data_IF_947003429698
#
_entry.id   IF_947003429698
#
_cell.length_a   1.000
_cell.length_b   1.000
_cell.length_c   1.000
_cell.angle_alpha   90.00
_cell.angle_beta   90.00
_cell.angle_gamma   90.00
#
_symmetry.space_group_name_H-M   'P 1'
#
loop_
_entity.id
_entity.type
_entity.pdbx_description
1 polymer ?
#
# COMPACT_ATOMS: atom_id res chain seq x y z
N UNK A 1 1.22 0.04 -5.02
CA UNK A 1 -0.46 0.05 -6.34
C UNK A 1 -1.18 0.10 -5.12
N UNK A 2 -2.48 0.72 -5.26
CA UNK A 2 -4.06 0.61 -4.90
C UNK A 2 -4.54 -0.13 -5.75
N UNK A 3 -5.53 -0.96 -5.59
CA UNK A 3 -6.55 -1.55 -6.21
C UNK A 3 -7.84 -1.50 -5.23
N UNK A 4 -9.29 -1.39 -6.00
CA UNK A 4 -10.29 -1.41 -5.58
C UNK A 4 -10.94 -2.52 -5.86
N UNK A 5 -12.25 -3.21 -4.90
CA UNK A 5 -13.24 -4.30 -5.20
C UNK A 5 -14.01 -3.85 -5.28
N UNK A 6 -15.07 -4.48 -5.78
CA UNK A 6 -16.36 -4.29 -6.01
C UNK A 6 -17.24 -4.26 -5.08
N UNK A 7 -16.68 -4.56 -3.95
CA UNK A 7 -17.49 -4.08 -2.55
C UNK A 7 -17.18 -2.52 -1.90
N UNK A 8 -15.99 -1.74 -2.93
CA UNK A 8 -15.57 -0.52 -2.82
C UNK A 8 -14.37 -0.61 -1.66
N UNK A 9 -13.84 -1.62 -1.49
CA UNK A 9 -12.78 -2.02 -0.67
C UNK A 9 -11.49 -1.13 -1.46
N UNK A 10 -10.70 -0.22 -0.64
CA UNK A 10 -9.12 0.13 -1.58
C UNK A 10 -8.41 -0.72 -0.36
N UNK A 11 -7.54 -1.55 -1.23
CA UNK A 11 -6.19 -2.07 -0.34
C UNK A 11 -5.12 -1.90 -1.36
N UNK A 12 -3.85 -1.66 -0.80
CA UNK A 12 -2.49 -1.59 -1.22
C UNK A 12 -1.70 -2.99 -1.51
N UNK A 13 -1.04 -3.12 -2.50
CA UNK A 13 -0.29 -4.17 -3.45
C UNK A 13 1.12 -3.79 -3.69
N UNK A 14 1.64 -4.48 -3.70
CA UNK A 14 3.28 -4.35 -4.40
C UNK A 14 3.67 -5.28 -5.71
N UNK A 15 4.31 -4.46 -6.48
CA UNK A 15 5.01 -5.23 -7.22
C UNK A 15 6.51 -4.77 -7.86
N UNK A 16 7.46 -6.09 -7.99
CA UNK A 16 8.39 -5.70 -8.43
C UNK A 16 8.59 -5.86 -10.52
N UNK A 17 9.38 -4.28 -10.29
CA UNK A 17 9.37 -4.30 -11.73
C UNK A 17 10.89 -4.87 -12.25
N UNK A 18 11.23 -5.15 -13.67
CA UNK A 18 12.91 -5.24 -13.91
C UNK A 18 13.57 -4.06 -14.13
N UNK A 19 15.01 -4.19 -13.30
CA UNK A 19 15.32 -2.53 -13.27
C UNK A 19 15.71 -2.02 -14.49
N UNK A 20 16.26 -3.02 -15.47
CA UNK A 20 16.61 -2.11 -16.74
C UNK A 20 15.34 -1.80 -17.26
N UNK A 21 14.33 -2.74 -17.68
CA UNK A 21 13.18 -2.41 -18.29
C UNK A 21 11.77 -2.73 -17.61
N UNK A 22 11.35 -1.42 -17.00
CA UNK A 22 10.18 -1.50 -16.07
C UNK A 22 9.09 -1.52 -16.19
N UNK A 23 9.04 -2.00 -17.84
CA UNK A 23 7.79 -2.54 -18.67
C UNK A 23 7.40 -3.85 -18.30
N UNK A 24 8.37 -4.48 -17.67
CA UNK A 24 8.33 -5.95 -17.43
C UNK A 24 7.77 -6.30 -16.08
N UNK A 25 7.13 -6.44 -15.73
CA UNK A 25 6.40 -7.19 -14.18
C UNK A 25 7.64 -8.54 -14.28
N UNK A 26 8.15 -8.44 -12.94
CA UNK A 26 8.95 -9.55 -12.38
C UNK A 26 8.29 -10.16 -11.44
N UNK A 27 7.23 -9.69 -10.72
CA UNK A 27 6.42 -10.36 -9.33
C UNK A 27 5.74 -9.59 -9.13
N UNK A 28 4.07 -9.74 -8.57
CA UNK A 28 3.26 -9.19 -7.99
C UNK A 28 2.96 -9.82 -7.20
N UNK A 29 2.44 -9.40 -5.75
CA UNK A 29 1.28 -10.23 -4.69
C UNK A 29 0.20 -10.39 -4.99
N UNK A 30 -0.05 -11.79 -5.05
CA UNK A 30 -1.47 -11.98 -4.83
C UNK A 30 -2.54 -11.67 -3.70
N UNK A 31 -2.17 -10.95 -2.78
CA UNK A 31 -2.72 -10.68 -1.52
C UNK A 31 -1.85 -9.59 -1.37
N UNK A 32 -3.31 -8.32 -0.56
CA UNK A 32 -2.85 -6.97 -0.31
C UNK A 32 -2.02 -7.01 0.79
N UNK A 33 -0.95 -6.36 0.38
CA UNK A 33 -0.35 -6.06 2.05
C UNK A 33 -0.20 -4.99 2.76
N UNK A 34 -1.17 -4.37 3.00
CA UNK A 34 -2.13 -3.47 3.64
C UNK A 34 -3.98 -3.47 3.22
N UNK A 35 -4.59 -3.36 4.30
CA UNK A 35 -6.04 -3.38 3.95
C UNK A 35 -6.58 -2.56 5.15
N UNK A 36 -8.07 -1.97 5.42
CA UNK A 36 -8.58 -1.38 6.05
C UNK A 36 -8.67 -2.28 7.70
N UNK A 37 -8.24 -1.84 8.94
CA UNK A 37 -8.83 -2.84 9.70
C UNK A 37 -9.34 -2.10 10.76
N UNK A 38 -7.90 -0.91 11.31
CA UNK A 38 -8.22 0.14 12.12
C UNK A 38 -9.70 1.43 11.63
N UNK A 39 -10.36 1.85 13.16
CA UNK A 39 -11.44 2.44 12.57
C UNK A 39 -11.31 3.31 11.96
N UNK A 40 -10.01 4.34 11.62
CA UNK A 40 -10.11 5.86 10.75
C UNK A 40 -9.48 4.80 9.40
N UNK A 41 -9.70 3.33 9.11
CA UNK A 41 -9.51 2.88 7.84
C UNK A 41 -10.94 2.40 7.34
N UNK A 42 -11.59 2.25 7.98
CA UNK A 42 -12.86 1.45 8.15
C UNK A 42 -14.43 2.54 7.73
N UNK A 43 -13.94 4.13 8.32
CA UNK A 43 -15.05 4.79 8.61
C UNK A 43 -14.47 6.41 8.39
N UNK A 44 -15.23 6.51 7.26
CA UNK A 44 -14.35 8.29 7.12
C UNK A 44 -15.53 8.98 6.24
N UNK A 45 -15.11 9.69 5.03
CA UNK A 45 -15.66 10.48 4.10
C UNK A 45 -15.96 9.35 2.91
N UNK A 46 -15.26 8.24 2.70
CA UNK A 46 -15.40 6.89 2.05
C UNK A 46 -15.14 5.82 2.67
N UNK A 47 -15.92 4.87 2.96
CA UNK A 47 -15.67 3.95 3.80
C UNK A 47 -14.76 2.38 3.41
N UNK A 48 -13.61 2.29 4.27
CA UNK A 48 -13.01 0.98 3.89
C UNK A 48 -11.78 1.40 3.07
N UNK A 49 -10.86 2.60 3.31
CA UNK A 49 -10.39 3.03 2.00
C UNK A 49 -9.03 2.70 2.62
N UNK A 50 -7.60 2.26 2.28
CA UNK A 50 -6.11 2.57 2.56
C UNK A 50 -6.00 3.01 1.04
N UNK A 51 -5.19 4.05 0.75
CA UNK A 51 -4.46 4.58 -0.04
C UNK A 51 -3.35 5.30 -0.23
N UNK A 52 -2.44 4.70 -1.17
CA UNK A 52 -1.01 5.02 -0.90
C UNK A 52 -0.82 6.47 -1.84
N UNK A 53 -0.15 7.50 -1.20
CA UNK A 53 0.20 8.70 -1.38
C UNK A 53 1.96 8.62 -1.37
N UNK A 54 2.83 7.75 -0.77
CA UNK A 54 4.33 8.11 -0.79
C UNK A 54 4.43 6.71 -0.24
N UNK A 55 6.05 6.64 -0.47
CA UNK A 55 6.90 6.11 0.74
C UNK A 55 8.16 6.41 0.70
N UNK A 56 9.05 5.79 1.75
CA UNK A 56 10.46 6.71 2.11
C UNK A 56 11.29 5.55 2.61
N UNK A 57 12.39 5.41 2.20
CA UNK A 57 13.62 4.65 2.74
C UNK A 57 14.08 5.13 3.71
N UNK A 58 13.96 5.02 5.17
CA UNK A 58 15.07 5.41 5.97
C UNK A 58 15.33 4.55 6.60
N UNK A 59 16.67 4.08 6.67
CA UNK A 59 17.42 2.96 6.91
C UNK A 59 17.27 1.73 6.03
N UNK A 60 17.45 0.93 7.15
CA UNK A 60 16.72 -0.46 6.84
C UNK A 60 14.97 -0.40 6.71
N UNK A 61 13.97 0.90 7.05
CA UNK A 61 12.79 0.50 7.08
C UNK A 61 12.25 1.34 5.76
N UNK A 62 11.24 0.91 5.14
CA UNK A 62 10.25 1.72 3.86
C UNK A 62 9.20 2.27 4.82
N UNK A 63 8.58 3.41 5.15
CA UNK A 63 7.79 4.20 5.78
C UNK A 63 6.41 4.27 4.11
N UNK A 64 5.27 3.86 4.53
CA UNK A 64 4.31 3.73 3.34
C UNK A 64 3.26 5.08 4.25
N UNK A 65 3.44 6.34 3.65
CA UNK A 65 2.07 6.96 3.80
C UNK A 65 0.98 7.13 3.41
N UNK A 66 -0.01 6.92 3.68
CA UNK A 66 -1.12 6.37 3.13
C UNK A 66 -2.59 7.14 3.53
N UNK A 67 -3.55 7.47 3.08
CA UNK A 67 -5.10 8.40 3.23
C UNK A 67 -5.70 6.86 3.40
N UNK A 68 -6.46 7.45 4.47
CA UNK A 68 -7.67 6.81 5.40
C UNK A 68 -8.80 7.17 4.76
N UNK A 69 -10.04 6.40 4.73
CA UNK A 69 -10.77 6.91 4.11
C UNK A 69 -11.13 8.47 3.97
N UNK A 70 -10.56 9.03 2.90
CA UNK A 70 -10.83 10.52 2.55
C UNK A 70 -10.85 11.48 3.62
N UNK A 71 -10.12 11.41 4.57
CA UNK A 71 -10.06 12.06 6.27
C UNK A 71 -8.62 11.96 6.23
N UNK A 72 -8.17 10.95 6.85
CA UNK A 72 -6.58 11.16 7.37
C UNK A 72 -6.04 10.21 7.09
N UNK A 73 -4.31 11.05 8.02
CA UNK A 73 -3.40 10.32 7.11
C UNK A 73 -2.59 9.41 8.33
N UNK A 74 -2.25 8.09 7.88
CA UNK A 74 -1.65 7.41 8.71
C UNK A 74 -0.30 6.50 7.49
N UNK A 75 0.84 6.29 8.80
CA UNK A 75 2.01 5.53 8.14
C UNK A 75 2.00 3.68 8.41
N UNK A 76 2.49 3.26 7.88
CA UNK A 76 2.75 1.98 8.26
C UNK A 76 4.36 1.87 7.72
N UNK A 77 5.12 0.74 8.57
CA UNK A 77 6.11 0.75 8.24
C UNK A 77 6.38 -0.43 7.77
N UNK A 78 7.30 -1.20 7.48
CA UNK A 78 8.12 -2.31 7.05
C UNK A 78 9.62 -2.44 6.72
N UNK A 79 10.38 -3.50 6.88
CA UNK A 79 11.74 -3.14 7.26
C UNK A 79 12.30 -4.06 5.47
N UNK A 80 13.34 -3.14 4.96
CA UNK A 80 13.42 -3.18 3.59
C UNK A 80 14.15 -4.41 2.76
N UNK A 81 14.17 -5.56 4.16
CA UNK A 81 14.86 -6.87 3.93
C UNK A 81 13.11 -7.89 3.32
N UNK A 82 12.26 -7.60 3.58
CA UNK A 82 11.04 -7.93 3.51
C UNK A 82 10.79 -7.94 2.57
N UNK A 83 10.84 -6.97 1.82
CA UNK A 83 10.07 -6.68 0.24
C UNK A 83 11.67 -6.90 -0.66
N UNK A 84 12.71 -7.71 -0.52
CA UNK A 84 13.50 -8.35 -1.55
C UNK A 84 13.17 -9.49 -1.94
N UNK A 85 13.11 -9.77 -3.53
CA UNK A 85 12.89 -11.06 -3.89
C UNK A 85 14.12 -11.34 -4.34
#
# INVERSE_FOLDING_TARGET
MHGKDLNNIYRLGIMWLDLEDPSKVLKFQEEPILEPEAEYERTGFVNNVVYTCGAAVLGDEVIVYYGCCDKCLAAATVPVRALRI
#
